data_IF_136055537321
#
_entry.id   IF_136055537321
#
_cell.length_a   1.000
_cell.length_b   1.000
_cell.length_c   1.000
_cell.angle_alpha   90.00
_cell.angle_beta   90.00
_cell.angle_gamma   90.00
#
_symmetry.space_group_name_H-M   'P 1'
#
loop_
_entity.id
_entity.type
_entity.pdbx_description
1 polymer ?
#
# COMPACT_ATOMS: atom_id res chain seq x y z
N UNK A 1 -10.27 -18.81 -8.98
CA UNK A 1 -10.67 -17.62 -7.93
C UNK A 1 -12.11 -17.51 -7.33
N UNK A 2 -11.66 -18.29 -6.01
CA UNK A 2 -12.66 -17.59 -5.29
C UNK A 2 -12.05 -17.05 -4.54
N UNK A 3 -12.39 -15.33 -4.89
CA UNK A 3 -11.52 -14.49 -4.12
C UNK A 3 -12.07 -14.90 -2.41
N UNK A 4 -10.26 -15.65 -2.05
CA UNK A 4 -10.50 -15.42 -0.46
C UNK A 4 -10.72 -14.26 -0.28
N UNK A 5 -10.76 -13.75 0.72
CA UNK A 5 -11.02 -12.52 1.78
C UNK A 5 -9.90 -11.64 1.94
N UNK A 6 -9.05 -11.55 1.09
CA UNK A 6 -8.13 -10.09 0.04
C UNK A 6 -8.40 -9.15 1.34
N UNK A 7 -7.44 -9.19 2.41
CA UNK A 7 -7.45 -7.91 3.63
C UNK A 7 -6.27 -7.57 3.47
N UNK A 8 -6.12 -5.91 3.02
CA UNK A 8 -4.91 -5.59 3.19
C UNK A 8 -5.39 -3.86 4.01
N UNK A 9 -4.88 -4.05 5.34
CA UNK A 9 -4.95 -2.64 5.87
C UNK A 9 -3.16 -2.00 6.37
N UNK A 10 -3.56 -0.46 5.23
CA UNK A 10 -2.57 -0.07 6.08
C UNK A 10 -3.15 1.20 6.45
N UNK A 11 -2.38 1.71 7.74
CA UNK A 11 -2.55 2.64 8.69
C UNK A 11 -1.24 3.78 8.91
N UNK A 12 -1.13 5.43 8.97
CA UNK A 12 -0.35 5.71 9.30
C UNK A 12 -0.61 6.65 10.50
N UNK A 13 -0.05 6.96 11.51
CA UNK A 13 0.08 7.60 12.35
C UNK A 13 0.83 9.01 12.51
N UNK A 14 0.69 10.20 12.03
CA UNK A 14 1.45 11.46 11.97
C UNK A 14 1.56 12.22 13.18
N UNK A 15 2.53 12.19 13.73
CA UNK A 15 2.69 13.75 15.18
C UNK A 15 3.14 14.74 14.04
N UNK A 16 2.77 15.95 13.77
CA UNK A 16 3.36 16.68 13.40
C UNK A 16 3.29 18.40 14.20
N UNK A 17 4.71 18.35 15.01
CA UNK A 17 4.45 19.22 15.69
C UNK A 17 5.33 21.18 14.87
N UNK A 18 4.62 21.21 15.00
CA UNK A 18 4.65 22.86 13.89
C UNK A 18 5.15 24.45 14.80
N UNK A 19 5.89 25.24 13.95
CA UNK A 19 6.01 26.50 14.45
C UNK A 19 5.73 27.24 13.18
N UNK A 20 4.82 28.21 13.39
CA UNK A 20 5.03 29.23 12.51
C UNK A 20 5.24 30.68 12.82
N UNK A 21 6.30 31.16 11.89
CA UNK A 21 6.06 32.64 12.51
C UNK A 21 6.04 34.01 11.38
N UNK A 22 5.58 34.82 11.80
CA UNK A 22 4.69 36.22 10.74
C UNK A 22 5.82 36.57 10.61
N UNK A 23 7.17 37.16 9.89
CA UNK A 23 8.58 37.52 9.81
C UNK A 23 7.99 39.75 9.12
N UNK A 24 6.90 39.53 8.50
CA UNK A 24 6.53 40.86 8.20
C UNK A 24 4.83 40.66 8.07
N UNK A 25 4.25 41.68 7.82
CA UNK A 25 2.30 41.73 7.42
C UNK A 25 2.24 41.25 6.23
N UNK A 26 3.01 40.94 5.27
CA UNK A 26 2.76 39.81 4.42
C UNK A 26 4.08 39.15 4.20
N UNK A 27 4.79 38.65 4.58
CA UNK A 27 5.44 37.19 5.02
C UNK A 27 5.27 36.56 6.15
N UNK A 28 4.82 35.23 5.84
CA UNK A 28 5.22 34.24 6.87
C UNK A 28 5.91 33.05 7.03
N UNK A 29 6.44 32.32 7.57
CA UNK A 29 6.96 31.10 7.29
C UNK A 29 6.51 30.02 8.37
N UNK A 30 6.59 28.92 8.39
CA UNK A 30 6.24 27.84 9.02
C UNK A 30 7.22 26.41 8.59
N UNK A 31 7.51 25.63 9.46
CA UNK A 31 8.85 24.27 9.68
C UNK A 31 7.48 23.61 10.80
N UNK A 32 7.95 22.35 10.26
CA UNK A 32 7.26 21.55 10.69
C UNK A 32 8.13 19.87 10.80
N UNK A 33 8.09 19.09 11.95
CA UNK A 33 8.88 17.96 12.57
C UNK A 33 7.71 17.01 12.22
N UNK A 34 7.85 15.64 11.27
CA UNK A 34 6.72 14.94 11.12
C UNK A 34 7.15 13.66 11.69
N UNK A 35 6.58 13.22 12.60
CA UNK A 35 6.92 11.74 13.61
C UNK A 35 5.74 10.80 12.57
N UNK A 36 6.19 9.99 12.26
CA UNK A 36 5.39 8.63 11.55
C UNK A 36 5.77 7.27 12.17
N UNK A 37 4.19 6.95 12.39
CA UNK A 37 4.63 5.35 12.34
C UNK A 37 3.53 4.68 11.15
N UNK A 38 3.81 3.42 11.05
CA UNK A 38 3.30 2.72 9.84
C UNK A 38 2.66 1.72 10.56
N UNK A 39 1.61 0.79 9.94
CA UNK A 39 1.11 -0.39 10.11
C UNK A 39 0.52 -1.01 9.44
N UNK A 40 0.80 -2.44 9.00
CA UNK A 40 0.47 -3.31 7.71
C UNK A 40 0.01 -4.28 8.81
N UNK A 41 -0.95 -4.93 8.36
CA UNK A 41 -1.77 -5.67 8.65
C UNK A 41 -2.50 -6.36 6.88
N UNK A 42 -1.98 -7.49 6.60
CA UNK A 42 -2.38 -8.17 5.49
C UNK A 42 -2.50 -9.26 5.37
N UNK A 43 -3.72 -10.12 4.69
CA UNK A 43 -4.25 -11.07 5.24
C UNK A 43 -4.76 -11.77 3.48
N UNK A 44 -4.30 -13.06 2.88
CA UNK A 44 -4.26 -13.44 2.08
C UNK A 44 -3.29 -12.36 0.48
N UNK A 45 -3.35 -11.25 0.86
CA UNK A 45 -2.91 -10.37 0.09
C UNK A 45 -1.49 -10.39 -0.66
N UNK A 46 -0.55 -10.89 -0.24
CA UNK A 46 0.77 -10.74 -0.39
C UNK A 46 1.07 -12.50 -1.08
N UNK A 47 1.61 -12.36 -2.65
CA UNK A 47 2.41 -13.95 -2.91
C UNK A 47 3.47 -14.24 -2.57
N UNK A 48 3.55 -15.24 -1.63
CA UNK A 48 5.31 -15.67 -1.44
C UNK A 48 5.19 -16.11 -3.25
N UNK A 49 6.43 -15.75 -3.92
CA UNK A 49 7.30 -16.27 -4.91
C UNK A 49 8.47 -16.10 -4.07
N UNK A 50 9.35 -17.70 -4.11
CA UNK A 50 10.97 -17.51 -3.84
C UNK A 50 11.41 -16.85 -5.23
N UNK A 51 11.65 -15.47 -4.69
CA UNK A 51 12.45 -14.78 -5.48
C UNK A 51 13.85 -14.44 -4.79
N UNK A 52 14.91 -15.77 -5.34
CA UNK A 52 16.20 -16.15 -4.70
C UNK A 52 16.20 -17.07 -5.24
N UNK A 53 17.53 -17.58 -5.93
CA UNK A 53 17.97 -19.14 -6.52
C UNK A 53 17.64 -20.25 -5.97
N UNK A 54 16.96 -20.23 -4.95
CA UNK A 54 17.10 -21.68 -3.78
C UNK A 54 16.31 -21.98 -4.50
N UNK A 55 16.39 -23.19 -5.17
CA UNK A 55 15.61 -24.24 -5.30
C UNK A 55 15.89 -25.67 -3.96
N UNK A 56 14.62 -25.83 -3.79
CA UNK A 56 14.83 -27.39 -2.74
C UNK A 56 15.19 -28.25 -3.67
N UNK A 57 15.98 -28.73 -3.20
CA UNK A 57 16.47 -30.31 -3.93
C UNK A 57 15.62 -31.50 -3.14
N UNK A 58 15.10 -31.79 -3.88
CA UNK A 58 14.28 -33.72 -3.89
C UNK A 58 15.19 -34.32 -3.17
N UNK A 59 14.92 -34.57 -1.98
CA UNK A 59 15.99 -35.43 -1.24
C UNK A 59 15.13 -36.87 -0.80
N UNK A 60 15.32 -38.14 -0.87
CA UNK A 60 15.01 -39.06 -0.27
C UNK A 60 15.23 -39.45 1.08
N UNK A 61 14.28 -39.56 1.99
CA UNK A 61 14.45 -39.09 3.18
C UNK A 61 13.43 -40.59 3.98
N UNK A 62 13.95 -41.85 2.97
CA UNK A 62 13.79 -42.98 4.07
C UNK A 62 14.88 -43.28 5.19
N UNK A 63 15.76 -42.67 5.13
CA UNK A 63 16.79 -42.42 6.33
C UNK A 63 16.92 -40.87 6.44
N UNK A 64 15.87 -40.62 7.80
CA UNK A 64 15.95 -39.13 7.77
C UNK A 64 17.16 -38.47 8.60
N UNK A 65 18.55 -39.66 8.65
CA UNK A 65 19.81 -39.13 9.29
C UNK A 65 20.25 -38.91 8.60
N UNK A 66 20.36 -39.35 6.67
CA UNK A 66 21.25 -39.14 6.33
C UNK A 66 20.48 -38.97 4.71
N UNK A 67 19.86 -37.85 4.86
CA UNK A 67 19.11 -37.94 3.05
C UNK A 67 19.88 -37.32 1.76
N UNK A 68 19.42 -38.36 1.16
CA UNK A 68 20.01 -38.32 -0.32
C UNK A 68 19.38 -37.73 -1.49
N UNK A 69 20.29 -36.53 -2.52
CA UNK A 69 19.49 -36.38 -3.36
C UNK A 69 18.58 -36.86 -4.59
N UNK A 70 17.84 -36.84 -5.71
CA UNK A 70 17.48 -37.50 -6.33
C UNK A 70 17.67 -36.95 -7.19
N UNK A 71 17.60 -37.57 -8.81
CA UNK A 71 18.86 -38.80 -8.93
C UNK A 71 20.17 -37.64 -8.36
N UNK A 72 21.30 -39.26 -8.58
CA UNK A 72 22.33 -39.11 -7.90
C UNK A 72 23.12 -37.90 -8.40
N UNK A 73 24.32 -37.18 -8.09
CA UNK A 73 24.84 -35.99 -8.10
C UNK A 73 25.15 -35.07 -9.14
N UNK A 74 25.07 -35.62 -9.83
CA UNK A 74 25.04 -34.97 -11.40
C UNK A 74 24.06 -34.62 -12.17
N UNK A 75 22.60 -34.87 -11.48
CA UNK A 75 21.43 -34.21 -12.52
C UNK A 75 20.61 -33.89 -11.30
N UNK A 76 20.79 -33.88 -9.91
CA UNK A 76 19.77 -33.66 -9.06
C UNK A 76 18.49 -32.77 -9.52
N UNK A 77 17.09 -33.10 -8.87
CA UNK A 77 16.11 -33.15 -9.05
C UNK A 77 15.93 -31.70 -8.14
N UNK A 78 15.19 -30.62 -8.44
CA UNK A 78 14.87 -29.87 -7.53
C UNK A 78 12.88 -30.27 -7.71
N UNK A 79 12.21 -29.44 -6.18
CA UNK A 79 10.70 -29.39 -6.01
C UNK A 79 10.29 -28.53 -7.08
N UNK A 80 10.92 -27.47 -7.63
CA UNK A 80 10.25 -26.15 -8.29
C UNK A 80 10.20 -27.49 -9.71
N UNK A 81 11.58 -28.01 -10.54
CA UNK A 81 11.35 -28.82 -11.89
C UNK A 81 10.20 -30.01 -11.42
N UNK A 82 10.42 -30.83 -10.18
CA UNK A 82 9.24 -31.83 -10.23
C UNK A 82 7.79 -30.77 -10.70
N UNK A 83 7.36 -29.97 -9.68
CA UNK A 83 6.06 -29.23 -9.52
C UNK A 83 5.93 -28.79 -11.14
N UNK A 84 7.21 -28.31 -11.55
CA UNK A 84 6.66 -28.03 -13.42
C UNK A 84 6.42 -29.24 -14.26
N UNK A 85 6.86 -30.57 -14.13
CA UNK A 85 6.31 -32.09 -14.59
C UNK A 85 5.16 -32.41 -14.57
N UNK A 86 4.71 -31.99 -13.34
CA UNK A 86 3.44 -32.05 -12.95
C UNK A 86 2.37 -31.22 -14.04
N UNK A 87 2.18 -30.60 -15.09
CA UNK A 87 1.62 -29.92 -16.24
C UNK A 87 0.35 -29.20 -15.49
N UNK A 88 0.52 -28.68 -14.06
CA UNK A 88 -0.60 -27.45 -13.59
C UNK A 88 0.32 -25.95 -13.68
N UNK A 89 0.09 -25.19 -14.76
CA UNK A 89 0.24 -24.24 -15.32
C UNK A 89 -0.11 -23.26 -13.64
N UNK A 90 -1.02 -24.04 -13.13
CA UNK A 90 -1.97 -23.26 -11.07
C UNK A 90 -0.46 -23.97 -10.59
N UNK A 91 0.38 -24.86 -10.13
CA UNK A 91 0.77 -25.27 -8.94
C UNK A 91 2.66 -24.65 -9.08
N UNK A 92 2.31 -23.30 -9.93
CA UNK A 92 3.27 -22.43 -9.04
C UNK A 92 2.28 -21.85 -7.60
N UNK A 93 2.26 -22.66 -6.87
CA UNK A 93 1.74 -22.69 -5.46
C UNK A 93 1.51 -21.31 -4.87
N UNK A 94 0.56 -20.44 -5.26
CA UNK A 94 0.59 -19.03 -4.74
C UNK A 94 0.21 -19.44 -3.18
N UNK A 95 1.25 -19.63 -2.36
CA UNK A 95 1.18 -19.74 -0.94
C UNK A 95 0.89 -18.33 -0.52
N UNK A 96 -0.40 -18.15 0.37
CA UNK A 96 -0.66 -16.88 0.90
C UNK A 96 -0.08 -16.23 1.18
N UNK A 97 0.51 -15.12 2.21
CA UNK A 97 1.48 -14.94 3.09
C UNK A 97 0.01 -13.65 3.63
N UNK A 98 -0.22 -14.25 5.17
CA UNK A 98 -0.81 -13.49 6.25
C UNK A 98 0.47 -12.43 6.61
N UNK A 99 0.07 -11.27 7.54
CA UNK A 99 1.03 -10.72 8.06
C UNK A 99 0.28 -9.85 8.93
N UNK A 100 0.56 -10.28 10.20
CA UNK A 100 0.36 -9.75 11.61
C UNK A 100 0.64 -8.21 11.99
N UNK A 101 0.26 -7.57 12.04
CA UNK A 101 0.76 -5.91 12.65
C UNK A 101 2.09 -5.95 12.75
N UNK A 102 2.34 -5.80 11.36
CA UNK A 102 3.96 -5.38 10.84
C UNK A 102 3.91 -3.93 10.82
N UNK A 103 5.00 -3.42 11.66
CA UNK A 103 5.17 -1.55 12.12
C UNK A 103 6.47 -1.52 11.92
N UNK A 104 6.59 0.02 11.54
CA UNK A 104 8.04 0.64 11.53
C UNK A 104 7.83 2.12 12.10
N UNK A 105 8.62 3.13 12.52
CA UNK A 105 8.53 4.30 12.96
C UNK A 105 9.54 4.84 11.48
N UNK A 106 9.14 6.43 11.56
CA UNK A 106 9.82 7.09 10.77
C UNK A 106 9.87 8.44 10.59
N UNK A 107 10.47 9.32 10.44
CA UNK A 107 10.65 10.68 10.72
C UNK A 107 10.92 11.77 9.33
N UNK A 108 9.72 12.84 9.45
CA UNK A 108 10.31 13.41 8.06
C UNK A 108 9.81 15.02 8.62
N UNK A 109 9.70 16.17 7.60
CA UNK A 109 9.43 17.41 7.93
C UNK A 109 9.12 18.11 6.34
N UNK A 110 8.70 19.45 6.84
CA UNK A 110 8.28 19.94 5.97
C UNK A 110 8.63 21.59 6.32
N UNK A 111 9.06 22.10 5.12
CA UNK A 111 8.60 23.99 5.44
C UNK A 111 7.42 24.79 4.47
N UNK A 112 7.19 25.54 5.22
CA UNK A 112 6.56 26.81 4.42
C UNK A 112 6.52 28.11 4.18
N UNK A 113 5.97 28.54 3.20
CA UNK A 113 6.24 29.92 3.09
C UNK A 113 4.24 30.69 2.75
N UNK A 114 3.77 31.47 3.34
CA UNK A 114 3.06 32.47 2.84
C UNK A 114 3.13 33.81 2.98
N UNK A 115 3.03 34.33 1.43
CA UNK A 115 2.74 35.55 1.09
C UNK A 115 0.97 36.09 1.04
N UNK A 116 1.74 37.37 1.40
CA UNK A 116 0.01 38.16 1.60
C UNK A 116 0.26 39.37 1.56
N UNK A 117 0.93 39.63 -0.20
CA UNK A 117 0.92 40.91 -0.60
C UNK A 117 -0.12 41.94 -1.15
N UNK A 118 -1.45 41.62 -0.87
CA UNK A 118 -2.27 42.29 -0.93
C UNK A 118 -3.53 41.47 -0.21
N UNK A 119 -4.66 42.48 0.91
CA UNK A 119 -5.29 41.76 1.85
C UNK A 119 -6.62 40.74 1.13
N UNK A 120 -6.46 40.68 0.01
CA UNK A 120 -7.22 39.57 -1.02
C UNK A 120 -6.70 38.74 -1.32
N UNK A 121 -5.42 38.70 -1.39
CA UNK A 121 -4.61 37.80 -2.19
C UNK A 121 -3.29 37.08 -1.13
N UNK A 122 -3.64 35.50 -1.41
CA UNK A 122 -2.33 34.37 -0.30
C UNK A 122 -2.10 33.78 -1.30
N UNK A 123 -0.77 33.88 -1.61
CA UNK A 123 0.39 33.10 -2.17
C UNK A 123 1.22 32.03 -1.16
N UNK A 124 0.63 30.70 -1.13
CA UNK A 124 1.80 29.64 -0.68
C UNK A 124 2.14 28.81 -1.23
N UNK A 125 3.63 28.00 -0.68
CA UNK A 125 4.52 27.06 -0.75
C UNK A 125 4.73 26.72 -0.29
N UNK A 126 4.94 25.19 -0.12
CA UNK A 126 5.18 24.44 0.59
C UNK A 126 6.15 23.21 0.25
N UNK A 127 6.96 23.09 1.06
CA UNK A 127 7.45 21.31 0.33
C UNK A 127 7.94 20.50 1.53
N UNK A 128 7.59 19.14 1.33
CA UNK A 128 7.63 17.94 2.49
C UNK A 128 8.92 17.33 1.84
N UNK A 129 9.74 17.51 2.71
CA UNK A 129 10.70 16.42 2.87
C UNK A 129 10.65 14.91 2.88
N UNK A 130 11.04 14.22 1.69
CA UNK A 130 11.75 12.66 1.79
C UNK A 130 12.00 12.67 3.31
N UNK A 131 11.32 12.05 4.50
CA UNK A 131 11.91 11.51 5.35
C UNK A 131 12.66 9.86 5.40
N UNK A 132 13.00 9.94 6.44
CA UNK A 132 13.53 8.59 6.67
C UNK A 132 12.27 7.45 7.31
N UNK A 133 12.30 6.08 7.00
CA UNK A 133 11.50 5.06 7.52
C UNK A 133 12.33 3.90 7.93
N UNK A 134 11.90 3.41 9.27
CA UNK A 134 12.61 2.09 9.39
C UNK A 134 11.79 1.10 8.72
N UNK A 135 12.14 -0.47 8.42
CA UNK A 135 11.80 -1.48 7.73
C UNK A 135 10.84 -1.52 9.02
N UNK A 136 9.37 -2.42 8.28
CA UNK A 136 8.47 -2.54 9.00
C UNK A 136 8.32 -4.18 9.37
N UNK A 137 8.46 -4.06 10.93
CA UNK A 137 8.61 -5.85 11.52
C UNK A 137 7.67 -6.26 11.90
N UNK A 138 7.33 -7.61 12.08
CA UNK A 138 6.16 -7.83 12.05
C UNK A 138 6.30 -10.28 12.22
N UNK A 139 5.27 -10.60 12.79
CA UNK A 139 4.81 -12.12 12.17
C UNK A 139 4.30 -11.81 10.71
N UNK A 140 4.72 -13.18 9.96
CA UNK A 140 4.00 -13.45 8.64
C UNK A 140 3.80 -14.73 8.72
N UNK A 141 2.55 -15.44 8.32
CA UNK A 141 2.14 -16.72 8.24
C UNK A 141 1.79 -17.09 6.64
N UNK A 142 2.91 -18.52 6.35
CA UNK A 142 2.31 -18.92 5.50
C UNK A 142 1.40 -20.01 5.42
N UNK A 143 0.33 -19.93 4.55
CA UNK A 143 -0.10 -21.70 4.54
C UNK A 143 -0.65 -21.81 2.62
N UNK A 144 -0.01 -23.18 2.77
CA UNK A 144 0.34 -23.78 1.20
C UNK A 144 -0.98 -24.84 1.62
N UNK A 145 -1.17 -25.16 2.61
CA UNK A 145 -2.27 -25.87 2.44
C UNK A 145 -3.64 -26.00 1.45
N UNK A 146 -4.51 -24.91 0.63
CA UNK A 146 -5.04 -24.65 -0.01
C UNK A 146 -4.52 -25.35 -1.32
N UNK A 147 -2.78 -24.62 -1.50
CA UNK A 147 -2.24 -25.43 -2.96
C UNK A 147 -1.70 -26.82 -2.71
N UNK A 148 -1.48 -27.33 -2.27
CA UNK A 148 -1.78 -28.83 -1.72
C UNK A 148 -3.23 -29.37 -2.42
N UNK A 149 -4.33 -28.80 -1.78
CA UNK A 149 -5.52 -29.11 -2.15
C UNK A 149 -5.88 -29.22 -3.86
N UNK A 150 -5.46 -28.54 -4.06
CA UNK A 150 -5.75 -28.12 -5.76
C UNK A 150 -4.57 -29.21 -6.30
N UNK A 151 -3.89 -29.80 -5.83
CA UNK A 151 -2.58 -30.27 -6.72
C UNK A 151 -3.19 -31.90 -6.65
N UNK A 152 -3.96 -31.98 -5.29
CA UNK A 152 -4.66 -33.36 -4.85
C UNK A 152 -5.76 -33.89 -5.67
N UNK A 153 -6.61 -32.54 -6.21
CA UNK A 153 -7.89 -32.55 -7.11
C UNK A 153 -7.40 -32.97 -8.28
N UNK A 154 -5.90 -32.79 -8.71
CA UNK A 154 -6.16 -33.11 -9.57
C UNK A 154 -5.61 -35.13 -10.02
N UNK A 155 -6.65 -35.63 -10.50
CA UNK A 155 -6.35 -37.36 -11.14
C UNK A 155 -5.00 -37.66 -11.24
N UNK A 156 -4.31 -36.62 -12.20
CA UNK A 156 -3.16 -36.89 -12.98
C UNK A 156 -1.68 -37.07 -11.99
N UNK A 157 -2.03 -35.80 -11.00
CA UNK A 157 -0.94 -35.44 -10.20
C UNK A 157 -1.40 -36.06 -9.24
N UNK A 158 -2.17 -36.50 -8.34
CA UNK A 158 -2.37 -37.44 -7.15
C UNK A 158 -1.95 -38.31 -7.33
N UNK A 159 -1.24 -39.17 -8.30
CA UNK A 159 -0.30 -40.63 -7.80
C UNK A 159 1.32 -40.23 -7.69
N UNK A 160 1.30 -38.97 -8.23
CA UNK A 160 2.87 -38.56 -7.85
C UNK A 160 2.82 -37.84 -6.45
N UNK A 161 1.45 -36.84 -5.98
CA UNK A 161 2.06 -36.60 -4.56
C UNK A 161 1.89 -37.11 -3.91
N UNK A 162 1.06 -38.38 -3.88
CA UNK A 162 0.87 -38.97 -2.74
C UNK A 162 2.27 -39.53 -1.99
N UNK A 163 3.54 -39.87 -3.18
CA UNK A 163 4.18 -40.53 -3.06
C UNK A 163 5.62 -39.48 -2.34
N UNK A 164 5.52 -38.13 -3.29
CA UNK A 164 6.52 -37.28 -3.04
C UNK A 164 6.57 -37.10 -1.48
N UNK A 165 4.58 -36.52 -1.08
CA UNK A 165 4.63 -35.99 0.33
C UNK A 165 4.88 -37.04 1.38
N UNK A 166 5.13 -37.84 1.56
CA UNK A 166 4.92 -39.47 2.09
C UNK A 166 6.75 -39.82 2.06
N UNK A 167 7.18 -39.63 1.08
CA UNK A 167 8.85 -40.28 1.37
C UNK A 167 9.81 -38.87 1.34
N UNK A 168 9.27 -38.31 0.61
CA UNK A 168 10.39 -36.95 -0.39
C UNK A 168 10.19 -35.95 0.93
N UNK A 169 9.77 -35.70 1.70
CA UNK A 169 9.39 -34.47 2.67
C UNK A 169 10.05 -35.29 3.81
N UNK A 170 11.08 -34.05 4.60
CA UNK A 170 11.57 -34.24 5.80
C UNK A 170 10.34 -34.69 7.42
N UNK A 171 9.43 -34.11 7.35
CA UNK A 171 8.39 -34.81 8.18
C UNK A 171 6.92 -35.75 7.81
N UNK A 172 7.07 -35.35 5.82
CA UNK A 172 5.96 -36.29 5.72
C UNK A 172 4.58 -35.82 5.63
N UNK A 173 4.31 -34.45 5.63
CA UNK A 173 3.37 -33.61 6.63
C UNK A 173 2.95 -33.65 7.41
N UNK A 174 3.53 -34.32 8.27
CA UNK A 174 3.11 -34.25 10.05
C UNK A 174 3.42 -33.15 10.13
N UNK A 175 2.04 -32.36 10.78
CA UNK A 175 2.03 -30.97 11.29
C UNK A 175 1.35 -30.17 9.56
N UNK A 176 0.90 -30.45 8.62
CA UNK A 176 0.68 -29.67 7.55
C UNK A 176 1.55 -28.93 7.02
N UNK A 177 1.35 -27.72 6.36
CA UNK A 177 1.92 -27.37 5.22
C UNK A 177 1.72 -25.70 5.46
N UNK A 178 1.40 -25.13 7.02
CA UNK A 178 1.30 -23.95 7.49
C UNK A 178 2.90 -23.71 8.33
N UNK A 179 3.22 -22.72 8.00
CA UNK A 179 4.66 -21.62 8.64
C UNK A 179 4.81 -20.71 9.03
N UNK A 180 5.65 -19.93 10.12
CA UNK A 180 5.56 -18.81 10.83
C UNK A 180 6.75 -18.52 10.66
N UNK A 181 6.86 -17.07 10.17
CA UNK A 181 8.07 -16.64 10.33
C UNK A 181 8.33 -15.01 10.48
N UNK A 182 9.17 -14.78 10.98
CA UNK A 182 9.71 -13.00 11.02
C UNK A 182 9.63 -12.27 10.09
N UNK A 183 8.60 -11.32 9.46
CA UNK A 183 8.86 -10.45 8.68
C UNK A 183 9.14 -9.04 8.63
N UNK A 184 9.97 -9.02 7.46
CA UNK A 184 10.62 -7.47 7.43
C UNK A 184 10.43 -7.03 6.16
N UNK A 185 9.51 -5.96 5.71
CA UNK A 185 9.47 -4.85 5.10
C UNK A 185 10.52 -3.92 4.76
N UNK A 186 11.40 -3.83 3.83
CA UNK A 186 11.88 -2.55 3.32
C UNK A 186 11.46 -2.13 2.11
N UNK A 187 12.24 -0.73 2.39
CA UNK A 187 12.17 0.22 1.06
C UNK A 187 10.55 0.92 0.71
N UNK A 188 9.78 0.49 2.06
CA UNK A 188 8.91 2.08 2.35
C UNK A 188 9.31 3.36 2.34
N UNK A 189 8.90 4.58 1.85
CA UNK A 189 9.20 5.53 2.02
C UNK A 189 8.12 6.66 1.59
N UNK A 190 7.82 7.60 2.09
CA UNK A 190 6.78 8.37 1.70
C UNK A 190 7.96 9.14 0.36
N UNK A 191 6.99 10.08 -0.58
CA UNK A 191 7.68 10.87 -1.26
C UNK A 191 7.91 12.36 -0.67
N UNK A 192 8.70 12.64 -1.20
CA UNK A 192 9.03 14.50 -1.34
C UNK A 192 7.58 14.72 -2.03
N UNK A 193 7.25 16.12 -1.67
CA UNK A 193 6.03 16.96 -2.00
C UNK A 193 6.43 18.49 -2.43
N UNK A 194 5.62 18.98 -3.46
CA UNK A 194 5.95 20.10 -3.78
C UNK A 194 4.56 20.84 -4.22
N UNK A 195 3.83 21.82 -2.84
CA UNK A 195 2.65 22.60 -3.22
C UNK A 195 2.66 23.67 -3.57
N UNK A 196 2.00 24.12 -4.23
CA UNK A 196 2.18 25.22 -4.43
C UNK A 196 0.23 26.05 -4.36
N UNK A 197 -0.02 27.22 -3.91
CA UNK A 197 -1.29 27.11 -2.91
C UNK A 197 -1.60 28.91 -3.61
N UNK A 198 -2.98 29.56 -4.31
CA UNK A 198 -3.42 30.55 -4.28
C UNK A 198 -5.05 30.64 -4.02
N UNK A 199 -4.96 31.75 -3.14
CA UNK A 199 -6.27 32.05 -2.44
C UNK A 199 -6.93 33.44 -3.02
N UNK A 200 -7.87 33.77 -3.64
CA UNK A 200 -8.28 35.06 -3.90
C UNK A 200 -9.78 35.56 -3.36
N UNK A 201 -10.13 36.09 -2.49
CA UNK A 201 -11.22 37.09 -2.09
C UNK A 201 -11.96 37.84 -2.62
N UNK A 202 -12.64 37.49 -3.62
CA UNK A 202 -12.92 38.52 -4.71
C UNK A 202 -13.79 39.68 -3.92
N UNK A 203 -14.86 39.06 -3.30
CA UNK A 203 -15.59 39.92 -2.54
C UNK A 203 -15.81 39.66 -0.90
N UNK A 204 -16.65 40.53 0.13
CA UNK A 204 -16.60 40.31 1.73
C UNK A 204 -17.17 38.37 1.64
N UNK A 205 -18.00 38.23 0.61
CA UNK A 205 -18.37 36.96 0.77
C UNK A 205 -17.90 35.62 -0.19
N UNK A 206 -17.10 36.00 -0.62
CA UNK A 206 -16.61 35.03 -1.79
C UNK A 206 -15.10 34.77 -2.17
N UNK A 207 -14.87 33.49 -2.03
CA UNK A 207 -13.25 33.14 -1.70
C UNK A 207 -13.42 31.64 -2.79
N UNK A 208 -12.24 32.48 -3.38
CA UNK A 208 -11.68 31.55 -4.45
C UNK A 208 -10.39 31.20 -3.88
N UNK A 209 -9.84 29.40 -4.26
CA UNK A 209 -8.95 29.37 -3.77
C UNK A 209 -8.76 27.90 -5.14
N UNK A 210 -7.20 28.08 -5.50
CA UNK A 210 -6.69 26.96 -6.58
C UNK A 210 -5.24 26.19 -5.93
N UNK A 211 -5.08 25.31 -5.61
CA UNK A 211 -3.51 24.74 -5.42
C UNK A 211 -3.09 23.05 -6.39
N UNK A 212 -2.14 23.58 -6.68
CA UNK A 212 -1.37 22.42 -7.24
C UNK A 212 -0.16 21.93 -6.36
N UNK A 213 -0.19 20.32 -6.51
CA UNK A 213 0.62 19.54 -5.72
C UNK A 213 1.77 18.69 -6.93
N UNK A 214 2.63 18.96 -6.33
CA UNK A 214 3.87 17.46 -7.29
C UNK A 214 4.15 16.73 -6.22
N UNK A 215 3.74 15.52 -6.67
CA UNK A 215 4.74 14.19 -5.41
C UNK A 215 5.33 13.13 -6.19
N UNK A 216 6.54 13.08 -5.91
CA UNK A 216 7.84 12.07 -6.69
C UNK A 216 7.66 11.37 -6.22
N UNK A 217 6.80 10.24 -6.22
CA UNK A 217 6.72 8.95 -6.58
C UNK A 217 7.46 8.07 -7.27
N UNK A 218 8.06 8.26 -8.34
CA UNK A 218 8.81 7.65 -9.16
C UNK A 218 10.44 7.66 -8.15
N UNK A 219 10.40 8.10 -7.56
CA UNK A 219 12.35 8.35 -6.59
C UNK A 219 12.17 7.33 -5.27
N UNK A 220 10.84 6.86 -4.84
CA UNK A 220 10.36 6.44 -3.88
C UNK A 220 9.56 4.91 -3.86
N UNK A 221 8.60 4.75 -4.74
CA UNK A 221 7.96 3.68 -5.36
C UNK A 221 8.35 2.91 -6.14
N UNK A 222 9.63 2.49 -5.94
CA UNK A 222 9.87 1.39 -7.38
C UNK A 222 10.01 -0.11 -6.83
N UNK A 223 10.23 -0.45 -5.94
CA UNK A 223 10.47 -1.33 -5.25
C UNK A 223 10.11 -2.46 -3.72
N UNK A 224 9.20 -2.34 -3.30
CA UNK A 224 9.27 -3.17 -2.43
C UNK A 224 9.97 -4.26 -1.85
N UNK A 225 10.81 -4.82 -0.83
CA UNK A 225 11.20 -6.41 -0.43
C UNK A 225 10.85 -6.93 0.73
N UNK A 226 10.20 -7.79 0.76
CA UNK A 226 9.95 -8.36 2.03
C UNK A 226 10.74 -9.74 1.92
N UNK A 227 11.30 -9.80 3.54
CA UNK A 227 12.38 -10.67 4.40
C UNK A 227 11.03 -11.43 5.01
N UNK A 228 11.15 -12.78 4.80
CA UNK A 228 10.72 -14.11 5.41
C UNK A 228 12.30 -14.73 5.78
N UNK A 229 11.84 -14.47 7.10
CA UNK A 229 12.73 -15.46 7.86
C UNK A 229 12.97 -16.68 9.29
N UNK A 230 13.90 -17.30 9.50
CA UNK A 230 13.54 -18.16 10.62
C UNK A 230 11.75 -19.28 10.48
N UNK A 231 11.70 -19.67 9.01
CA UNK A 231 10.70 -20.58 9.10
C UNK A 231 10.41 -22.16 9.74
N UNK A 232 8.83 -21.74 10.37
CA UNK A 232 9.19 -23.34 11.54
C UNK A 232 8.83 -24.19 10.62
N UNK A 233 8.62 -24.58 9.41
CA UNK A 233 8.16 -25.79 9.24
C UNK A 233 9.53 -26.47 8.16
N UNK A 234 9.73 -27.47 8.51
CA UNK A 234 10.84 -28.31 7.67
C UNK A 234 10.31 -28.36 6.42
N UNK A 235 9.03 -29.31 6.05
CA UNK A 235 8.66 -29.94 4.71
C UNK A 235 8.33 -28.35 4.12
N UNK A 236 8.17 -27.09 4.38
CA UNK A 236 8.15 -26.10 3.83
C UNK A 236 9.48 -25.33 3.38
N UNK A 237 10.25 -25.32 4.62
CA UNK A 237 11.70 -25.13 4.27
C UNK A 237 12.72 -25.90 3.36
N UNK A 238 12.35 -27.62 3.28
CA UNK A 238 12.78 -28.08 2.44
C UNK A 238 12.44 -27.80 1.12
N UNK A 239 11.22 -27.83 0.79
CA UNK A 239 10.54 -27.32 -0.67
C UNK A 239 11.27 -25.96 -0.90
N UNK A 240 11.03 -24.60 -0.15
CA UNK A 240 12.33 -23.83 -0.60
C UNK A 240 13.63 -23.47 -0.89
N UNK A 241 14.00 -24.52 0.11
CA UNK A 241 15.34 -24.72 -0.04
C UNK A 241 16.21 -24.28 1.02
N UNK A 242 15.11 -23.60 1.59
CA UNK A 242 16.25 -22.58 3.24
C UNK A 242 14.78 -22.58 3.78
N UNK A 243 15.19 -22.10 5.08
CA UNK A 243 14.24 -20.96 6.07
C UNK A 243 13.63 -19.69 5.80
N UNK A 244 14.34 -19.32 5.07
CA UNK A 244 14.08 -17.82 4.33
C UNK A 244 13.20 -17.35 3.25
N UNK A 245 12.65 -17.05 2.66
CA UNK A 245 11.82 -16.08 1.32
C UNK A 245 11.95 -14.97 1.41
N UNK A 246 12.31 -14.57 0.15
CA UNK A 246 12.61 -13.39 -0.09
C UNK A 246 11.45 -13.02 -1.50
N UNK A 247 10.92 -11.56 -1.56
CA UNK A 247 9.81 -11.32 -2.51
C UNK A 247 10.26 -9.94 -2.57
N UNK A 248 10.48 -9.57 -4.35
CA UNK A 248 10.74 -8.45 -4.43
C UNK A 248 9.87 -7.87 -5.13
N UNK A 249 8.43 -6.68 -4.89
CA UNK A 249 7.39 -6.57 -5.78
C UNK A 249 8.04 -5.31 -6.38
N UNK A 250 7.82 -5.03 -7.34
CA UNK A 250 7.69 -3.71 -8.55
C UNK A 250 6.02 -3.39 -8.45
N UNK A 251 7.14 -1.52 -8.24
CA UNK A 251 5.74 -1.16 -8.22
C UNK A 251 6.14 0.12 -9.75
N UNK A 252 6.92 0.63 -10.02
CA UNK A 252 7.34 1.53 -10.72
C UNK A 252 6.70 2.52 -10.92
N UNK A 253 5.89 3.00 -9.61
CA UNK A 253 5.21 4.20 -9.25
C UNK A 253 5.79 5.81 -10.61
N UNK A 254 4.65 6.20 -10.95
CA UNK A 254 5.29 7.82 -11.88
C UNK A 254 4.92 8.73 -10.86
N UNK A 255 5.49 9.94 -11.17
CA UNK A 255 5.17 11.21 -10.19
C UNK A 255 3.71 11.17 -10.78
N UNK A 256 2.58 12.04 -9.57
CA UNK A 256 1.71 12.71 -9.57
C UNK A 256 1.72 13.98 -9.33
N UNK A 257 0.79 14.91 -10.21
CA UNK A 257 0.37 15.77 -10.02
C UNK A 257 -1.20 16.37 -9.63
N UNK A 258 -1.44 16.55 -8.75
CA UNK A 258 -2.84 16.95 -8.21
C UNK A 258 -2.75 18.65 -8.26
N UNK A 259 -4.22 18.70 -8.58
CA UNK A 259 -4.86 19.89 -8.90
C UNK A 259 -6.09 20.63 -8.19
N UNK A 260 -6.30 21.09 -7.67
CA UNK A 260 -7.72 21.41 -7.20
C UNK A 260 -8.14 23.03 -7.11
N UNK A 261 -9.64 22.69 -7.49
CA UNK A 261 -9.86 24.21 -7.30
C UNK A 261 -10.86 24.36 -6.31
N UNK A 262 -11.32 25.25 -5.62
CA UNK A 262 -12.31 25.55 -4.24
C UNK A 262 -13.21 27.17 -4.42
N UNK A 263 -14.23 26.98 -4.06
CA UNK A 263 -15.01 28.33 -3.88
C UNK A 263 -15.52 27.81 -2.59
N UNK A 264 -16.12 29.12 -1.99
CA UNK A 264 -16.54 29.39 -0.60
C UNK A 264 -16.92 30.35 -0.54
N UNK A 265 -18.67 30.74 0.24
CA UNK A 265 -19.26 31.88 -0.49
C UNK A 265 -20.36 31.94 1.09
N UNK A 266 -20.48 32.97 1.67
CA UNK A 266 -21.12 33.34 2.80
C UNK A 266 -22.49 33.11 2.58
N UNK A 267 -23.37 32.30 2.36
CA UNK A 267 -24.57 31.82 2.04
C UNK A 267 -25.89 32.75 2.98
N UNK A 268 -25.33 32.62 4.24
CA UNK A 268 -26.37 33.59 5.59
C UNK A 268 -25.53 33.98 6.15
N UNK A 269 -25.82 35.07 6.93
CA UNK A 269 -25.40 35.73 8.19
C UNK A 269 -26.65 36.48 9.20
N UNK A 270 -26.60 35.88 10.14
CA UNK A 270 -27.47 36.02 11.40
C UNK A 270 -27.41 37.48 11.86
N UNK A 271 -28.06 38.33 12.60
CA UNK A 271 -28.08 39.30 13.60
C UNK A 271 -27.38 38.67 14.57
N UNK A 272 -26.80 37.55 14.75
CA UNK A 272 -25.93 37.60 16.16
C UNK A 272 -24.53 37.19 15.83
N UNK A 273 -24.59 37.20 14.44
CA UNK A 273 -22.97 37.15 13.70
C UNK A 273 -22.56 35.52 13.58
N UNK A 274 -23.80 35.22 13.43
CA UNK A 274 -23.38 33.39 13.53
C UNK A 274 -23.54 33.65 11.33
N UNK A 275 -22.67 32.83 10.79
CA UNK A 275 -22.35 32.54 9.20
C UNK A 275 -22.51 31.10 9.03
N UNK A 276 -23.15 31.09 8.11
CA UNK A 276 -23.39 29.51 6.96
C UNK A 276 -22.97 30.52 5.98
N UNK A 277 -21.14 28.83 5.86
CA UNK A 277 -20.75 29.12 4.75
C UNK A 277 -20.89 27.91 4.12
N UNK A 278 -21.32 28.17 2.51
CA UNK A 278 -21.01 26.69 1.14
C UNK A 278 -19.73 26.79 0.88
N UNK A 279 -19.62 25.55 0.51
CA UNK A 279 -18.03 25.26 0.14
C UNK A 279 -18.53 24.15 -1.06
N UNK A 280 -18.13 24.53 -2.44
CA UNK A 280 -17.49 23.05 -3.37
C UNK A 280 -16.23 23.32 -3.88
N UNK A 281 -15.95 22.20 -4.26
CA UNK A 281 -14.68 21.73 -4.94
C UNK A 281 -14.73 20.32 -6.25
N UNK A 282 -13.69 20.91 -6.41
CA UNK A 282 -13.14 19.74 -7.87
C UNK A 282 -11.44 19.61 -7.55
N UNK A 283 -10.90 18.32 -7.59
CA UNK A 283 -9.91 17.88 -7.52
C UNK A 283 -9.32 16.51 -8.66
N UNK A 284 -8.46 17.07 -9.52
CA UNK A 284 -7.96 16.12 -10.48
C UNK A 284 -6.69 15.78 -10.10
N UNK A 285 -6.60 14.42 -9.83
CA UNK A 285 -5.09 14.16 -10.00
C UNK A 285 -4.39 12.91 -11.06
N UNK A 286 -3.65 12.42 -11.22
CA UNK A 286 -3.36 12.03 -12.62
C UNK A 286 -2.96 10.57 -12.11
N UNK A 287 -2.96 9.07 -12.32
CA UNK A 287 -2.69 8.45 -11.44
C UNK A 287 -1.17 7.92 -11.55
N UNK A 288 -0.71 7.59 -10.27
CA UNK A 288 1.11 7.15 -9.92
C UNK A 288 1.10 5.82 -10.60
N UNK A 289 0.10 4.87 -10.18
CA UNK A 289 0.06 3.69 -10.65
C UNK A 289 0.38 3.29 -11.97
N UNK A 290 1.20 2.57 -12.55
CA UNK A 290 1.39 1.68 -13.94
C UNK A 290 0.13 0.65 -13.82
N UNK A 291 -0.27 0.16 -15.53
CA UNK A 291 -1.36 -0.92 -15.16
C UNK A 291 -0.49 -1.71 -15.54
N UNK A 292 0.89 -2.22 -15.28
CA UNK A 292 1.79 -3.27 -15.57
C UNK A 292 2.16 -3.81 -14.25
N UNK A 293 1.54 -2.99 -12.90
CA UNK A 293 2.58 -3.28 -11.66
C UNK A 293 1.20 -2.86 -10.83
N UNK A 294 -0.14 -3.03 -11.43
CA UNK A 294 -1.52 -2.96 -10.68
C UNK A 294 -1.97 -4.12 -10.13
N UNK A 295 -1.88 -3.98 -9.03
CA UNK A 295 -2.63 -5.27 -7.79
C UNK A 295 -3.75 -5.67 -7.84
N UNK A 296 -5.10 -6.36 -8.20
CA UNK A 296 -6.41 -6.78 -8.50
C UNK A 296 -6.89 -6.55 -7.16
N UNK A 297 -5.72 -6.93 -6.28
CA UNK A 297 -6.34 -6.69 -4.43
C UNK A 297 -6.30 -5.21 -3.76
N UNK A 298 -5.62 -4.53 -4.63
CA UNK A 298 -5.13 -3.18 -4.04
C UNK A 298 -5.88 -1.83 -5.04
N UNK A 299 -6.42 -0.70 -3.59
CA UNK A 299 -7.28 -0.08 -3.56
C UNK A 299 -6.22 1.18 -4.79
N UNK A 300 -7.48 1.41 -6.15
CA UNK A 300 -7.04 2.29 -6.88
C UNK A 300 -6.93 3.54 -6.33
N UNK A 301 -6.02 4.33 -7.32
CA UNK A 301 -6.04 6.11 -7.29
C UNK A 301 -7.60 6.39 -8.20
N UNK A 302 -8.23 6.90 -7.73
CA UNK A 302 -9.10 7.34 -8.17
C UNK A 302 -9.00 8.84 -8.67
N UNK A 303 -8.80 9.41 -9.70
CA UNK A 303 -8.45 10.73 -10.45
C UNK A 303 -9.12 12.05 -10.25
N UNK A 304 -10.53 11.16 -10.19
CA UNK A 304 -11.57 12.64 -9.88
C UNK A 304 -12.33 13.03 -8.81
N UNK A 305 -12.15 13.86 -7.95
CA UNK A 305 -12.87 14.24 -6.84
C UNK A 305 -13.64 15.27 -6.83
N UNK A 306 -15.59 15.50 -6.66
CA UNK A 306 -16.09 16.42 -5.96
C UNK A 306 -16.13 16.55 -4.93
N UNK A 307 -16.12 17.68 -4.49
CA UNK A 307 -16.63 18.08 -2.79
C UNK A 307 -17.57 18.90 -2.70
N UNK A 308 -18.64 18.57 -1.38
CA UNK A 308 -19.11 19.69 -0.84
C UNK A 308 -19.10 20.06 0.63
N UNK A 309 -19.53 20.97 0.88
CA UNK A 309 -18.80 20.98 2.52
C UNK A 309 -19.95 22.37 3.06
N UNK A 310 -20.65 22.76 4.46
CA UNK A 310 -20.70 23.43 4.94
C UNK A 310 -20.26 24.12 6.28
N UNK A 311 -19.99 24.83 6.58
CA UNK A 311 -19.26 25.30 7.70
C UNK A 311 -20.70 26.66 8.55
N UNK A 312 -20.45 26.24 9.70
CA UNK A 312 -21.35 27.01 10.71
C UNK A 312 -19.96 27.79 11.46
N UNK A 313 -20.23 29.22 11.72
CA UNK A 313 -18.99 29.63 12.20
C UNK A 313 -20.01 30.75 13.24
N UNK A 314 -19.47 31.08 14.60
CA UNK A 314 -19.61 32.18 15.63
C UNK A 314 -18.67 31.82 16.38
N UNK A 315 -18.29 33.43 16.29
CA UNK A 315 -17.06 34.06 17.42
C UNK A 315 -16.03 32.85 17.36
N UNK A 316 -16.47 32.16 18.99
CA UNK A 316 -15.53 31.57 19.52
C UNK A 316 -15.62 29.84 18.82
N UNK A 317 -16.65 29.55 18.29
CA UNK A 317 -16.51 28.09 17.45
C UNK A 317 -16.94 28.06 16.18
N UNK A 318 -16.62 27.02 15.41
CA UNK A 318 -16.80 26.25 13.85
C UNK A 318 -17.73 25.03 14.20
N UNK A 319 -18.31 24.86 13.41
CA UNK A 319 -18.56 23.34 12.86
C UNK A 319 -18.59 23.54 11.36
N UNK A 320 -17.93 22.51 10.77
CA UNK A 320 -17.30 22.06 9.70
C UNK A 320 -17.59 20.71 9.42
N UNK A 321 -18.38 20.36 8.31
CA UNK A 321 -19.25 19.19 7.32
C UNK A 321 -18.37 18.89 6.10
N UNK A 322 -17.76 17.91 5.61
CA UNK A 322 -17.65 17.67 3.97
C UNK A 322 -17.63 16.59 3.53
N UNK A 323 -18.53 16.40 2.37
CA UNK A 323 -18.42 15.18 1.78
C UNK A 323 -18.09 15.28 0.40
N UNK A 324 -17.06 14.16 0.44
CA UNK A 324 -16.14 13.76 -1.17
C UNK A 324 -16.64 13.13 -1.83
N UNK A 325 -17.10 13.12 -3.24
CA UNK A 325 -17.68 11.93 -3.88
C UNK A 325 -16.21 11.60 -5.02
N UNK A 326 -16.10 10.58 -4.98
CA UNK A 326 -14.48 10.05 -5.55
C UNK A 326 -14.90 9.33 -7.39
N UNK A 327 -15.16 9.88 -8.35
CA UNK A 327 -15.87 9.44 -9.78
C UNK A 327 -15.44 7.70 -9.70
N UNK A 328 -16.34 6.85 -10.26
CA UNK A 328 -16.20 5.48 -10.58
C UNK A 328 -14.66 5.73 -11.82
N UNK A 329 -13.40 4.91 -11.34
CA UNK A 329 -12.46 4.86 -12.46
C UNK A 329 -12.55 3.38 -13.35
N UNK A 330 -12.68 3.24 -14.38
CA UNK A 330 -12.39 1.83 -15.02
C UNK A 330 -11.20 1.24 -15.40
N UNK A 331 -10.15 1.03 -14.71
CA UNK A 331 -8.95 0.52 -15.37
C UNK A 331 -8.68 -1.48 -15.70
N UNK A 332 -7.80 -1.15 -16.68
CA UNK A 332 -7.47 -2.60 -16.96
C UNK A 332 -5.89 -2.65 -17.32
N UNK A 333 -5.89 -3.91 -15.83
CA UNK A 333 -5.00 -5.10 -15.79
C UNK A 333 -4.46 -5.30 -17.19
N UNK A 334 -2.82 -4.59 -17.91
CA UNK A 334 -2.20 -4.61 -18.85
C UNK A 334 -0.78 -5.62 -18.69
N UNK A 335 -0.39 -6.53 -19.27
CA UNK A 335 0.70 -7.01 -19.18
C UNK A 335 1.33 -7.10 -17.76
N UNK A 336 0.63 -7.88 -16.66
CA UNK A 336 0.73 -7.76 -15.45
C UNK A 336 2.19 -8.63 -14.81
N UNK A 337 3.01 -7.78 -14.44
CA UNK A 337 4.31 -8.24 -13.82
C UNK A 337 4.06 -9.18 -12.84
N UNK A 338 3.45 -9.06 -11.91
CA UNK A 338 3.45 -10.23 -10.75
C UNK A 338 2.14 -11.08 -10.71
N UNK A 339 1.40 -10.97 -11.75
CA UNK A 339 0.24 -11.99 -11.52
C UNK A 339 -0.08 -12.18 -13.42
N UNK A 340 0.11 -12.52 -14.24
CA UNK A 340 -0.11 -12.99 -15.56
C UNK A 340 -1.35 -13.52 -15.82
N UNK A 341 -2.22 -14.13 -14.54
CA UNK A 341 -3.60 -14.41 -14.87
C UNK A 341 -4.87 -13.52 -14.62
N UNK A 342 -4.13 -12.37 -14.20
CA UNK A 342 -4.85 -10.83 -13.70
C UNK A 342 -4.72 -10.04 -15.51
N UNK A 343 -4.07 -10.68 -16.22
CA UNK A 343 -4.02 -10.01 -17.76
C UNK A 343 -5.93 -9.90 -18.28
N UNK A 344 -5.80 -8.73 -18.94
CA UNK A 344 -7.20 -8.55 -19.36
C UNK A 344 -8.60 -8.36 -18.37
N UNK A 345 -7.79 -8.43 -16.91
CA UNK A 345 -9.40 -8.28 -16.00
C UNK A 345 -9.16 -6.42 -16.12
N UNK A 346 -10.42 -5.95 -15.29
CA UNK A 346 -10.89 -4.64 -15.35
C UNK A 346 -11.41 -4.38 -13.63
N UNK A 347 -10.97 -3.54 -13.33
CA UNK A 347 -11.45 -3.18 -12.12
C UNK A 347 -11.79 -1.73 -11.83
N UNK A 348 -13.23 -1.42 -11.13
CA UNK A 348 -13.56 -0.34 -11.08
C UNK A 348 -13.88 -0.39 -9.61
N UNK A 349 -13.27 1.44 -9.05
CA UNK A 349 -13.71 1.77 -7.56
C UNK A 349 -14.07 3.50 -7.46
N UNK A 350 -15.27 3.22 -6.42
CA UNK A 350 -15.55 5.04 -6.66
C UNK A 350 -15.40 4.73 -4.66
N UNK A 351 -15.19 5.86 -4.07
CA UNK A 351 -15.15 6.42 -2.99
C UNK A 351 -15.73 7.49 -2.06
N UNK A 352 -16.84 7.70 -1.62
CA UNK A 352 -17.46 8.02 -0.46
C UNK A 352 -16.63 8.69 0.67
N UNK A 353 -16.53 10.00 1.02
CA UNK A 353 -15.97 10.27 2.33
C UNK A 353 -16.26 11.52 3.01
N UNK A 354 -16.71 11.46 4.46
CA UNK A 354 -17.59 12.06 5.05
C UNK A 354 -16.38 13.03 6.15
N UNK A 355 -16.36 14.19 6.07
CA UNK A 355 -15.07 15.07 7.16
C UNK A 355 -16.51 15.77 8.04
N UNK A 356 -16.14 15.44 9.48
CA UNK A 356 -16.84 15.84 10.52
C UNK A 356 -15.69 16.75 11.46
N UNK A 357 -15.66 18.37 11.70
CA UNK A 357 -14.80 19.24 12.22
C UNK A 357 -15.27 20.42 13.38
N UNK A 358 -14.97 20.45 14.44
CA UNK A 358 -15.30 21.26 15.59
C UNK A 358 -14.45 22.16 15.74
N UNK A 359 -14.21 23.83 16.22
CA UNK A 359 -12.99 24.20 16.48
C UNK A 359 -13.49 25.21 17.41
N UNK A 360 -12.84 25.16 18.40
CA UNK A 360 -13.04 26.21 19.27
C UNK A 360 -11.55 26.96 20.28
N UNK A 361 -11.79 28.18 19.99
CA UNK A 361 -11.10 29.21 20.31
C UNK A 361 -11.13 29.82 21.72
N UNK A 362 -10.39 29.74 22.47
CA UNK A 362 -10.13 30.40 23.69
C UNK A 362 -9.83 31.52 23.77
#
# INVERSE_FOLDING_TARGET
FQPALMKSNLAALVVAPTLSYRLTNWLSIGISLHLIQITLADNDGLNAGAEGGNKGLVLDYSDPNNPVPLPPPNDTLTYEELFSLASTNDAVASSYVDVDNASGYGWGGSIGILLQPLPFLSLGASYIYRGKQNPLKGKAYIDASKSLSSIESDPDVKAITGVLFSTLLPNQLKGGLTAEYNFRLTNIKLPDVLNLGLAIKIAQRLLLAADFRYIRWAKVFKKFRADLTSGTNQDINAIVGSNRVVSTTYMLWKDQYVIALGLEAVALRSKEGTELLLQIGYNYGNSPSPTKTLSVGGAQNIQHHLTFGVRLVKRNWMFALSYVHAFTEKIYVSNSLSLPEANNTSIQTNQDTLFLGFTWQF
#
